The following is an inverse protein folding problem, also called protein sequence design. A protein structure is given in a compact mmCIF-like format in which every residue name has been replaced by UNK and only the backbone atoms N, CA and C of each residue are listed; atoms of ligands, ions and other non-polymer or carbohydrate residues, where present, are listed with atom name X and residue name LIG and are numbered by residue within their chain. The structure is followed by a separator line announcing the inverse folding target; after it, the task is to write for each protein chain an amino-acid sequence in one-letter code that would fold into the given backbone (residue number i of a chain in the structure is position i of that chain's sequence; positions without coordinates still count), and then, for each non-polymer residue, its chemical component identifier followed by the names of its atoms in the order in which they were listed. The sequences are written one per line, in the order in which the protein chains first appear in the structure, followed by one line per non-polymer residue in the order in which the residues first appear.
data_IF_825670663872
#
_entry.id   IF_825670663872
#
_cell.length_a   1.000
_cell.length_b   1.000
_cell.length_c   1.000
_cell.angle_alpha   90.00
_cell.angle_beta   90.00
_cell.angle_gamma   90.00
#
_symmetry.space_group_name_H-M   'P 1'
#
loop_
_entity.id
_entity.type
_entity.pdbx_description
1 polymer ?
#
# COMPACT_ATOMS: atom_id res chain seq x y z
N UNK A 1 -56.29 2.22 1.36
CA UNK A 1 -55.04 2.63 2.13
C UNK A 1 -54.73 1.72 2.08
N UNK A 2 -53.45 1.85 1.83
CA UNK A 2 -52.33 0.69 1.98
C UNK A 2 -51.15 1.21 2.75
N UNK A 3 -51.15 0.45 4.18
CA UNK A 3 -49.81 1.21 4.99
C UNK A 3 -48.65 0.33 4.29
N UNK A 4 -48.16 1.31 4.02
CA UNK A 4 -46.08 0.91 3.56
C UNK A 4 -45.35 1.03 4.78
N UNK A 5 -45.13 -0.80 4.80
CA UNK A 5 -43.97 -1.05 5.95
C UNK A 5 -42.51 -0.46 5.56
N UNK A 6 -41.84 0.98 6.22
CA UNK A 6 -41.10 1.34 5.74
C UNK A 6 -39.61 0.38 6.60
N UNK A 7 -39.18 -0.45 5.85
CA UNK A 7 -38.15 -1.33 6.63
C UNK A 7 -36.65 -0.39 6.70
N UNK A 8 -36.17 0.08 8.27
CA UNK A 8 -35.36 0.87 8.12
C UNK A 8 -34.14 -0.18 7.55
N UNK A 9 -33.34 0.47 6.34
CA UNK A 9 -31.94 -0.36 6.28
C UNK A 9 -31.23 0.87 6.48
N UNK A 10 -30.70 1.40 7.05
CA UNK A 10 -29.05 1.95 7.17
C UNK A 10 -28.19 2.02 6.16
N UNK A 11 -28.51 3.00 5.35
CA UNK A 11 -27.37 2.97 4.51
C UNK A 11 -25.93 3.85 5.19
N UNK A 12 -25.51 2.54 5.41
CA UNK A 12 -23.68 3.16 5.62
C UNK A 12 -23.37 3.96 4.49
N UNK A 13 -22.59 5.10 5.05
CA UNK A 13 -21.60 5.81 4.42
C UNK A 13 -21.85 6.56 3.02
N UNK A 14 -21.72 7.75 2.87
CA UNK A 14 -21.59 8.37 1.88
C UNK A 14 -20.65 7.90 0.64
N UNK A 15 -21.30 7.77 -0.26
CA UNK A 15 -19.94 7.61 -1.63
C UNK A 15 -19.82 9.58 -2.33
N UNK A 16 -18.62 9.45 -1.76
CA UNK A 16 -18.25 11.06 -2.27
C UNK A 16 -17.56 12.11 -0.89
N UNK A 17 -17.38 11.88 0.31
CA UNK A 17 -16.81 12.33 1.03
C UNK A 17 -15.01 12.42 0.43
N UNK A 18 -14.65 13.02 -0.71
CA UNK A 18 -13.20 13.55 -0.30
C UNK A 18 -12.52 12.95 0.87
N UNK A 19 -11.58 11.68 1.00
CA UNK A 19 -11.22 11.15 2.12
C UNK A 19 -10.03 12.77 2.52
N UNK A 20 -10.73 13.01 3.56
CA UNK A 20 -9.74 14.29 4.58
C UNK A 20 -8.48 13.49 5.28
N UNK A 21 -7.42 13.70 4.53
CA UNK A 21 -6.41 13.36 5.76
C UNK A 21 -6.32 13.93 7.33
N UNK A 22 -6.64 12.77 7.92
CA UNK A 22 -6.43 12.63 9.50
C UNK A 22 -5.10 12.97 10.21
N UNK A 23 -5.18 14.12 10.37
CA UNK A 23 -3.63 14.45 11.04
C UNK A 23 -3.52 14.35 12.33
N UNK A 24 -2.90 13.63 12.57
CA UNK A 24 -2.20 13.07 14.30
C UNK A 24 -0.66 13.82 14.52
N UNK A 25 -0.12 13.43 15.98
CA UNK A 25 0.84 13.55 16.42
C UNK A 25 1.56 11.63 16.52
N UNK A 26 2.92 11.42 16.11
CA UNK A 26 3.26 10.07 16.06
C UNK A 26 4.72 10.39 16.65
N UNK A 27 4.97 9.35 17.69
CA UNK A 27 6.56 9.64 17.96
C UNK A 27 7.35 9.65 16.61
N UNK A 28 8.97 9.69 17.29
CA UNK A 28 10.05 10.10 16.54
C UNK A 28 10.25 8.94 15.59
N UNK A 29 10.27 8.79 14.32
CA UNK A 29 11.13 7.29 13.42
C UNK A 29 12.94 7.78 14.40
N UNK A 30 13.42 6.93 15.31
CA UNK A 30 14.81 6.90 15.89
C UNK A 30 15.44 5.88 14.49
N UNK A 31 14.95 5.12 14.46
CA UNK A 31 15.77 3.96 13.51
C UNK A 31 14.64 3.33 12.06
N UNK A 32 15.71 2.97 10.91
CA UNK A 32 14.86 2.53 9.73
C UNK A 32 14.04 1.37 10.09
N UNK A 33 12.85 1.18 9.47
CA UNK A 33 12.23 -0.40 9.43
C UNK A 33 13.05 -1.48 9.00
N UNK A 34 12.76 -2.60 9.58
CA UNK A 34 12.95 -3.87 9.99
C UNK A 34 13.21 -4.57 8.11
N UNK A 35 12.47 -4.37 7.33
CA UNK A 35 12.13 -4.73 6.18
C UNK A 35 13.12 -3.77 5.17
N UNK A 36 13.83 -2.58 5.40
CA UNK A 36 14.82 -1.83 4.71
C UNK A 36 15.97 -2.50 4.82
N UNK A 37 16.04 -3.26 6.53
CA UNK A 37 17.56 -4.01 6.23
C UNK A 37 17.79 -5.44 6.37
N UNK A 38 16.32 -5.95 6.51
CA UNK A 38 16.83 -7.72 5.82
C UNK A 38 17.61 -8.07 4.72
N UNK A 39 19.11 -8.71 5.08
CA UNK A 39 19.09 -9.47 3.27
C UNK A 39 18.26 -10.37 2.99
N UNK A 40 17.50 -10.04 2.22
CA UNK A 40 16.43 -11.42 1.98
C UNK A 40 17.06 -11.98 0.79
N UNK A 41 17.19 -13.70 1.23
CA UNK A 41 17.70 -14.70 0.29
C UNK A 41 17.49 -14.00 -0.72
N UNK A 42 17.88 -14.06 -1.78
CA UNK A 42 17.39 -13.84 -3.31
C UNK A 42 16.95 -14.68 -4.43
N UNK A 43 15.36 -14.78 -4.01
CA UNK A 43 14.44 -15.07 -5.17
C UNK A 43 13.94 -13.65 -5.72
N UNK A 44 15.13 -13.13 -6.48
CA UNK A 44 15.22 -11.81 -7.63
C UNK A 44 14.08 -12.08 -8.48
N UNK A 45 12.81 -12.15 -8.35
CA UNK A 45 12.12 -12.63 -9.64
C UNK A 45 11.80 -10.98 -10.21
N UNK A 46 11.34 -11.31 -11.09
CA UNK A 46 10.20 -10.42 -12.21
C UNK A 46 8.40 -11.18 -11.64
N UNK A 47 7.86 -10.37 -11.62
CA UNK A 47 5.94 -11.05 -11.68
C UNK A 47 5.64 -11.80 -12.47
N UNK A 48 5.83 -11.43 -13.56
CA UNK A 48 5.88 -12.80 -14.65
C UNK A 48 6.81 -13.99 -14.28
N UNK A 49 7.72 -14.20 -13.42
CA UNK A 49 7.77 -15.91 -13.05
C UNK A 49 7.39 -16.52 -11.58
N UNK A 50 6.68 -15.76 -11.05
CA UNK A 50 5.63 -15.92 -9.93
C UNK A 50 4.81 -17.78 -10.54
N UNK A 51 4.56 -18.52 -9.78
CA UNK A 51 4.10 -19.43 -9.91
C UNK A 51 2.58 -18.99 -10.44
N UNK A 52 1.32 -19.51 -11.28
CA UNK A 52 0.21 -19.50 -11.24
C UNK A 52 -0.70 -19.60 -9.87
N UNK A 53 -1.25 -18.28 -9.52
CA UNK A 53 -1.37 -18.21 -8.26
C UNK A 53 -2.36 -16.90 -8.12
N UNK A 54 -3.46 -16.95 -7.11
CA UNK A 54 -3.60 -15.19 -6.46
C UNK A 54 -2.65 -14.78 -5.47
N UNK A 55 -2.18 -13.68 -5.22
CA UNK A 55 -1.76 -13.21 -4.38
C UNK A 55 -2.57 -12.03 -3.94
N UNK A 56 -3.12 -12.17 -2.41
CA UNK A 56 -3.77 -11.10 -1.89
C UNK A 56 -3.39 -10.52 -0.57
N UNK A 57 -3.11 -8.72 -0.77
CA UNK A 57 -2.54 -8.59 0.34
C UNK A 57 -2.59 -8.37 1.73
N UNK A 58 -1.95 -8.76 2.40
CA UNK A 58 -2.06 -8.75 4.01
C UNK A 58 -1.81 -7.70 4.87
N UNK A 59 -1.09 -7.03 4.60
CA UNK A 59 -0.31 -5.66 5.19
C UNK A 59 0.46 -4.89 4.03
N UNK A 60 0.57 -3.96 4.72
CA UNK A 60 1.49 -2.95 3.53
C UNK A 60 2.24 -2.40 5.26
N UNK A 61 3.19 -1.53 4.37
CA UNK A 61 4.37 -0.40 5.35
C UNK A 61 5.00 0.29 4.24
N UNK A 62 4.68 1.51 4.71
CA UNK A 62 4.99 2.28 4.00
C UNK A 62 5.79 3.36 4.51
N UNK A 63 7.07 3.90 4.03
CA UNK A 63 8.45 4.24 4.57
C UNK A 63 8.50 5.87 3.73
N UNK A 64 8.95 7.03 4.46
CA UNK A 64 9.68 7.87 3.42
C UNK A 64 11.16 8.20 4.16
N UNK A 65 11.92 8.32 3.31
CA UNK A 65 13.43 9.28 4.01
C UNK A 65 13.59 10.71 3.00
N UNK A 66 14.06 11.17 3.51
CA UNK A 66 14.46 12.57 3.15
C UNK A 66 15.84 12.27 2.85
N UNK A 67 16.73 12.80 1.88
CA UNK A 67 18.39 13.14 2.21
C UNK A 67 18.75 14.28 3.40
N UNK A 68 19.42 13.64 4.09
CA UNK A 68 19.88 14.47 4.96
C UNK A 68 19.05 14.29 6.33
N UNK A 69 18.28 13.46 6.46
CA UNK A 69 17.39 12.60 7.32
C UNK A 69 16.05 14.01 8.10
N UNK A 70 15.68 14.79 7.37
CA UNK A 70 15.23 16.02 8.16
C UNK A 70 13.43 15.42 7.80
N UNK A 71 13.20 14.52 7.10
CA UNK A 71 12.36 13.72 6.72
C UNK A 71 12.17 11.99 7.16
N UNK A 72 11.10 11.74 8.17
CA UNK A 72 11.19 10.51 7.52
C UNK A 72 9.48 9.97 8.46
N UNK A 73 9.05 9.27 7.57
CA UNK A 73 7.38 8.64 8.14
C UNK A 73 7.69 7.68 8.07
N UNK A 74 6.71 6.99 8.70
CA UNK A 74 6.30 5.57 8.42
C UNK A 74 5.26 5.40 9.49
N UNK A 75 4.44 4.48 8.18
CA UNK A 75 2.52 4.23 8.11
C UNK A 75 2.62 2.64 8.09
N UNK A 76 1.70 2.16 8.18
CA UNK A 76 1.24 0.56 8.43
C UNK A 76 -0.59 0.52 8.12
N UNK A 77 -1.00 -0.53 7.25
CA UNK A 77 -1.86 -1.19 6.90
C UNK A 77 -1.99 -2.12 7.40
N UNK A 78 -3.13 -3.11 7.76
CA UNK A 78 -3.39 -4.80 7.66
C UNK A 78 -5.39 -4.59 7.12
N UNK A 79 -4.46 -5.33 5.89
CA UNK A 79 -5.83 -5.90 5.17
C UNK A 79 -6.66 -6.94 5.73
N UNK A 80 -6.11 -7.97 6.89
CA UNK A 80 -6.45 -8.32 7.84
C UNK A 80 -8.27 -7.84 8.41
N UNK A 81 -9.35 -8.02 8.87
CA UNK A 81 -10.02 -7.88 8.99
C UNK A 81 -9.85 -7.99 10.91
N UNK A 82 -9.64 -6.31 11.31
CA UNK A 82 -9.18 -6.27 13.09
C UNK A 82 -9.44 -4.96 13.30
N UNK A 83 -8.90 -4.73 14.39
CA UNK A 83 -8.76 -3.34 15.07
C UNK A 83 -8.01 -2.73 14.57
N UNK A 84 -6.42 -3.42 13.78
CA UNK A 84 -5.33 -2.70 12.90
C UNK A 84 -5.74 -2.34 11.64
N UNK A 85 -6.48 -2.66 11.25
CA UNK A 85 -7.29 -2.32 9.62
C UNK A 85 -7.35 -1.28 9.22
N UNK A 86 -7.32 0.14 10.14
CA UNK A 86 -7.17 0.85 9.51
C UNK A 86 -6.09 1.77 9.08
N UNK A 87 -5.01 2.38 8.33
CA UNK A 87 -4.27 3.11 8.02
C UNK A 87 -3.61 3.74 9.09
N UNK A 88 -2.46 3.84 10.08
CA UNK A 88 -2.22 4.35 11.02
C UNK A 88 -0.39 5.08 10.65
N UNK A 89 0.23 5.84 11.13
CA UNK A 89 1.41 6.48 11.19
C UNK A 89 1.83 5.83 12.91
N UNK A 90 2.84 5.31 12.10
CA UNK A 90 3.76 4.95 13.42
C UNK A 90 4.45 5.64 14.17
N UNK A 91 5.81 5.90 13.33
CA UNK A 91 5.85 7.24 13.38
C UNK A 91 6.88 8.38 12.51
N UNK A 92 7.03 9.60 12.41
CA UNK A 92 7.69 11.01 11.95
C UNK A 92 8.20 12.04 12.74
N UNK A 93 8.84 12.19 12.15
CA UNK A 93 9.98 13.20 12.02
C UNK A 93 9.95 14.18 10.92
N UNK A 94 9.26 15.51 11.11
CA UNK A 94 9.28 16.22 9.95
C UNK A 94 9.65 17.72 10.50
N UNK A 95 11.24 18.28 9.91
CA UNK A 95 11.78 19.80 9.91
C UNK A 95 10.68 20.71 9.04
N UNK A 96 10.66 20.44 8.32
CA UNK A 96 10.09 21.26 7.11
C UNK A 96 8.27 22.04 7.60
N UNK A 97 8.65 22.96 7.34
CA UNK A 97 7.32 23.53 7.25
C UNK A 97 6.65 23.77 6.25
N UNK A 98 4.75 23.64 6.30
CA UNK A 98 4.11 23.23 4.90
C UNK A 98 3.73 21.64 5.04
N UNK A 99 3.05 21.85 4.01
CA UNK A 99 2.42 20.61 3.35
C UNK A 99 3.27 19.72 2.16
N UNK A 100 3.53 18.14 2.73
CA UNK A 100 4.00 17.27 1.54
C UNK A 100 3.20 16.21 1.48
N UNK A 101 3.09 15.70 0.39
CA UNK A 101 2.42 14.90 0.13
C UNK A 101 3.03 13.41 -0.35
N UNK A 102 3.42 12.40 -0.24
CA UNK A 102 4.11 11.43 -0.45
C UNK A 102 3.24 10.41 -1.42
N UNK A 103 3.14 9.74 -2.39
CA UNK A 103 2.26 8.80 -3.32
C UNK A 103 2.87 7.38 -3.88
N UNK A 104 2.66 6.43 -3.69
CA UNK A 104 3.35 5.28 -4.14
C UNK A 104 2.22 4.11 -4.42
N UNK A 105 1.69 4.02 -5.60
CA UNK A 105 0.87 2.40 -6.09
C UNK A 105 1.59 1.53 -6.38
N UNK A 106 0.59 0.35 -5.90
CA UNK A 106 1.09 -0.75 -5.73
C UNK A 106 -0.08 -1.83 -5.80
N UNK A 107 -0.14 -3.40 -6.34
CA UNK A 107 -0.81 -3.88 -6.37
C UNK A 107 -1.18 -4.69 -5.04
N UNK A 108 -3.03 -4.56 -4.24
CA UNK A 108 -2.99 -5.48 -3.05
C UNK A 108 -4.03 -6.72 -3.83
N UNK A 109 -3.92 -6.84 -4.96
CA UNK A 109 -4.30 -8.27 -5.54
C UNK A 109 -3.64 -8.51 -7.07
N UNK A 110 -2.72 -9.40 -6.99
CA UNK A 110 -2.04 -10.07 -8.18
C UNK A 110 -2.60 -11.47 -8.61
N UNK A 111 -2.99 -11.30 -9.66
CA UNK A 111 -3.66 -12.69 -10.43
C UNK A 111 -2.74 -13.12 -11.55
N UNK A 112 -1.73 -14.07 -11.21
CA UNK A 112 -0.59 -14.51 -11.73
C UNK A 112 -1.25 -15.28 -12.61
N UNK A 113 -2.69 -16.07 -13.16
CA UNK A 113 -2.89 -17.45 -14.11
C UNK A 113 -3.14 -16.68 -15.34
N UNK A 114 -2.59 -17.28 -16.28
CA UNK A 114 -2.76 -17.09 -17.97
C UNK A 114 -3.90 -16.84 -18.39
N UNK A 115 -5.36 -17.12 -17.53
CA UNK A 115 -6.64 -16.52 -17.72
C UNK A 115 -6.47 -15.98 -16.42
N UNK A 116 -6.38 -14.82 -16.29
CA UNK A 116 -7.30 -14.23 -15.17
C UNK A 116 -8.55 -14.92 -14.78
N UNK A 117 -8.68 -14.70 -13.22
CA UNK A 117 -10.23 -15.16 -12.53
C UNK A 117 -10.55 -14.55 -11.66
N UNK A 118 -9.86 -13.22 -11.29
CA UNK A 118 -10.63 -12.29 -10.38
C UNK A 118 -10.02 -10.89 -10.71
N UNK A 119 -8.23 -10.72 -11.54
CA UNK A 119 -7.85 -9.77 -12.45
C UNK A 119 -6.96 -9.12 -11.32
N UNK A 120 -6.47 -7.83 -11.44
CA UNK A 120 -5.57 -7.03 -10.77
C UNK A 120 -6.40 -6.00 -9.83
N UNK A 121 -5.95 -5.81 -8.63
CA UNK A 121 -6.20 -4.51 -7.59
C UNK A 121 -5.40 -3.68 -7.40
N UNK A 122 -5.12 -2.43 -7.46
CA UNK A 122 -4.20 -1.49 -7.72
C UNK A 122 -4.97 -0.29 -6.43
N UNK A 123 -4.05 -0.43 -5.56
CA UNK A 123 -4.15 1.18 -4.52
C UNK A 123 -3.03 2.20 -4.19
N UNK A 124 -3.48 3.11 -4.58
CA UNK A 124 -2.54 4.18 -3.94
C UNK A 124 -2.54 4.47 -2.49
N UNK A 125 -1.26 4.45 -2.20
CA UNK A 125 -0.77 4.71 -0.27
C UNK A 125 -0.46 5.98 -0.44
N UNK A 126 -0.91 6.69 0.44
CA UNK A 126 -0.82 8.16 0.63
C UNK A 126 0.02 8.31 2.00
N UNK A 127 1.31 9.21 1.77
CA UNK A 127 1.21 10.00 2.95
C UNK A 127 1.64 11.43 2.84
N UNK A 128 0.92 12.19 4.17
CA UNK A 128 1.28 14.02 4.25
C UNK A 128 1.93 14.10 5.51
N UNK A 129 2.71 14.87 5.43
CA UNK A 129 3.04 16.02 7.07
C UNK A 129 2.62 17.03 6.86
N UNK A 130 2.11 17.80 7.51
CA UNK A 130 2.24 18.84 8.22
C UNK A 130 2.45 19.76 9.14
N UNK A 131 3.90 19.97 9.20
CA UNK A 131 5.00 20.11 10.60
C UNK A 131 5.06 19.17 11.05
N UNK A 132 4.91 18.68 12.36
CA UNK A 132 5.03 18.11 13.41
C UNK A 132 3.58 17.00 13.23
N UNK A 133 2.81 16.72 12.32
CA UNK A 133 1.62 15.87 12.09
C UNK A 133 1.61 15.54 11.01
N UNK A 134 1.00 14.17 10.93
CA UNK A 134 1.15 13.15 9.81
C UNK A 134 -0.49 12.56 9.62
N UNK A 135 -0.44 12.10 8.50
CA UNK A 135 -1.41 11.67 7.95
C UNK A 135 -1.44 10.19 7.08
N UNK A 136 -1.76 9.12 7.24
CA UNK A 136 -1.74 8.07 6.29
C UNK A 136 -2.71 7.15 5.95
N UNK A 137 -3.22 7.13 4.72
CA UNK A 137 -4.10 6.44 3.96
C UNK A 137 -4.12 5.87 2.86
N UNK A 138 -4.93 5.40 2.54
CA UNK A 138 -5.00 4.20 1.08
C UNK A 138 -6.43 4.90 0.28
N UNK A 139 -5.85 4.38 -1.11
CA UNK A 139 -7.38 5.23 -2.23
C UNK A 139 -7.40 3.74 -3.04
N UNK A 140 -8.31 2.71 -2.96
CA UNK A 140 -8.22 1.97 -4.43
C UNK A 140 -8.73 2.59 -6.03
N UNK A 141 -7.98 2.30 -6.77
CA UNK A 141 -7.72 3.20 -8.21
C UNK A 141 -9.28 2.84 -8.85
N UNK A 142 -9.55 3.40 -9.78
CA UNK A 142 -11.04 3.00 -10.23
C UNK A 142 -11.38 1.83 -11.05
N UNK A 143 -10.16 1.58 -11.76
CA UNK A 143 -9.59 0.46 -12.23
C UNK A 143 -8.39 0.05 -12.96
N UNK A 144 -7.37 -1.00 -12.90
CA UNK A 144 -5.98 -1.80 -13.55
C UNK A 144 -6.44 -1.77 -14.87
N UNK A 145 -6.02 -0.74 -15.92
CA UNK A 145 -6.24 -1.10 -17.37
C UNK A 145 -6.14 -2.73 -17.52
N UNK A 146 -7.02 -3.76 -18.12
CA UNK A 146 -6.70 -4.75 -18.10
C UNK A 146 -5.78 -4.95 -19.44
N UNK A 147 -5.14 -4.11 -20.45
CA UNK A 147 -4.22 -4.49 -21.37
C UNK A 147 -2.63 -4.07 -20.77
N UNK A 148 -2.63 -3.58 -19.87
CA UNK A 148 -1.48 -3.53 -18.86
C UNK A 148 -0.76 -4.50 -18.75
N UNK A 149 0.54 -4.91 -18.65
CA UNK A 149 0.93 -5.52 -17.57
C UNK A 149 1.42 -4.96 -16.30
N UNK A 150 1.38 -5.29 -15.40
CA UNK A 150 1.12 -4.70 -13.68
C UNK A 150 2.70 -4.46 -13.81
N UNK A 151 4.08 -5.17 -14.05
CA UNK A 151 5.19 -4.39 -14.31
C UNK A 151 5.37 -3.61 -14.66
N UNK A 152 5.16 -3.12 -16.42
CA UNK A 152 4.98 -2.15 -16.90
C UNK A 152 4.67 -0.86 -16.54
N UNK A 153 3.20 -0.73 -15.94
CA UNK A 153 2.78 -0.51 -15.21
C UNK A 153 3.40 0.66 -14.10
N UNK A 154 4.12 -0.59 -13.35
CA UNK A 154 4.84 -0.29 -12.26
C UNK A 154 5.63 0.57 -11.88
N UNK A 155 6.44 0.28 -13.33
CA UNK A 155 7.86 0.88 -13.87
C UNK A 155 7.45 2.23 -14.76
N UNK A 156 6.11 2.44 -15.24
CA UNK A 156 5.46 3.63 -15.70
C UNK A 156 5.30 4.84 -14.37
N UNK A 157 4.88 4.50 -13.21
CA UNK A 157 4.66 4.83 -11.86
C UNK A 157 5.64 5.44 -11.46
N UNK A 158 7.27 5.07 -12.12
CA UNK A 158 8.31 5.37 -11.64
C UNK A 158 8.84 4.98 -10.40
N UNK A 159 8.26 3.76 -10.15
CA UNK A 159 8.84 2.86 -9.16
C UNK A 159 9.70 1.64 -9.59
N UNK A 160 10.83 1.65 -8.74
CA UNK A 160 11.80 -0.25 -9.19
C UNK A 160 10.96 -0.86 -7.91
N UNK A 161 10.69 -2.33 -8.33
CA UNK A 161 9.89 -3.01 -7.83
C UNK A 161 11.16 -3.99 -7.88
N UNK A 162 10.93 -5.00 -6.61
CA UNK A 162 11.64 -6.35 -6.38
C UNK A 162 10.68 -7.34 -5.44
N UNK A 163 10.38 -8.40 -5.83
CA UNK A 163 9.23 -9.12 -5.52
C UNK A 163 10.17 -10.44 -4.52
N UNK A 164 9.48 -11.30 -3.09
CA UNK A 164 10.54 -12.12 -2.79
C UNK A 164 9.79 -13.03 -2.03
N UNK A 165 10.27 -14.14 -2.23
CA UNK A 165 9.27 -15.46 -1.59
C UNK A 165 9.83 -15.29 0.02
N UNK A 166 8.95 -14.87 0.69
CA UNK A 166 9.15 -15.28 2.39
C UNK A 166 8.90 -16.84 2.81
N UNK A 167 8.05 -17.47 2.33
CA UNK A 167 7.65 -19.07 2.81
C UNK A 167 7.11 -19.05 1.20
N UNK A 168 6.41 -20.93 1.32
CA UNK A 168 5.68 -21.13 0.04
C UNK A 168 4.47 -20.60 0.30
N UNK A 169 3.92 -19.96 0.89
CA UNK A 169 2.89 -19.43 0.76
C UNK A 169 2.61 -17.91 0.56
N UNK A 170 4.05 -17.17 0.82
CA UNK A 170 3.90 -16.12 1.17
C UNK A 170 4.98 -15.27 0.41
N UNK A 171 4.68 -14.12 0.00
CA UNK A 171 5.23 -13.42 -1.28
C UNK A 171 4.92 -11.88 -0.47
N UNK A 172 6.57 -11.32 -0.81
CA UNK A 172 6.67 -9.64 -0.61
C UNK A 172 7.04 -8.84 -1.98
N UNK A 173 6.47 -7.24 -1.85
CA UNK A 173 6.47 -6.59 -3.08
C UNK A 173 7.18 -5.20 -2.30
N UNK A 174 8.26 -5.19 -2.75
CA UNK A 174 8.58 -4.28 -2.31
C UNK A 174 9.00 -2.79 -3.83
N UNK A 175 8.62 -1.89 -3.13
CA UNK A 175 8.52 -0.73 -4.44
C UNK A 175 9.47 0.84 -3.69
N UNK A 176 10.14 1.33 -4.86
CA UNK A 176 10.88 2.07 -4.41
C UNK A 176 10.89 3.07 -5.59
N UNK A 177 10.77 4.21 -4.92
CA UNK A 177 10.53 5.85 -5.76
C UNK A 177 11.43 6.51 -4.91
N UNK A 178 12.32 6.94 -6.12
CA UNK A 178 13.21 8.31 -5.48
C UNK A 178 12.30 9.83 -6.80
N UNK A 179 12.19 10.67 -5.75
CA UNK A 179 11.43 12.20 -6.05
C UNK A 179 12.62 13.10 -5.18
N UNK A 180 13.39 13.59 -6.15
CA UNK A 180 13.96 14.37 -5.95
C UNK A 180 14.98 14.15 -5.08
N UNK A 181 15.32 14.97 -3.80
CA UNK A 181 15.64 14.51 -2.26
C UNK A 181 14.92 13.57 -1.43
N UNK A 182 13.91 12.96 -1.71
CA UNK A 182 13.15 11.91 -1.02
C UNK A 182 12.97 10.28 -1.87
N UNK A 183 13.05 9.68 -1.01
CA UNK A 183 13.17 8.06 -0.86
C UNK A 183 11.66 7.56 -0.93
N UNK A 184 11.21 7.15 -1.32
CA UNK A 184 9.61 6.22 -0.83
C UNK A 184 10.18 5.40 -1.25
N UNK A 185 9.81 3.87 -0.29
CA UNK A 185 9.62 2.54 -0.03
C UNK A 185 8.51 1.85 0.96
N UNK A 186 7.58 1.10 -0.06
CA UNK A 186 6.72 0.49 0.14
C UNK A 186 7.06 -1.01 0.03
N UNK A 187 6.54 -1.60 1.06
CA UNK A 187 6.45 -2.99 1.49
C UNK A 187 4.86 -3.34 1.84
N UNK A 188 4.64 -4.48 0.62
CA UNK A 188 3.53 -5.32 0.89
C UNK A 188 3.37 -6.84 0.92
N UNK A 189 3.27 -7.20 2.17
CA UNK A 189 3.19 -8.53 2.46
C UNK A 189 2.21 -9.06 1.35
N UNK A 190 2.08 -10.52 1.01
CA UNK A 190 0.71 -11.33 0.49
C UNK A 190 0.36 -12.71 1.13
N UNK A 191 -0.49 -13.08 1.19
CA UNK A 191 -0.87 -14.74 0.78
C UNK A 191 -0.96 -14.81 -0.13
N UNK A 192 -0.37 -15.97 -0.44
CA UNK A 192 -0.40 -16.96 -1.93
C UNK A 192 -1.74 -17.72 -1.62
N UNK A 193 -3.01 -17.75 -2.42
CA UNK A 193 -4.29 -18.56 -2.51
C UNK A 193 -3.92 -19.28 -3.43
N UNK A 194 -3.78 -20.91 -3.22
CA UNK A 194 -3.36 -21.51 -4.67
C UNK A 194 -4.76 -22.13 -5.24
N UNK A 195 -6.45 -21.62 -4.70
CA UNK A 195 -7.04 -22.40 -5.31
C UNK A 195 -8.60 -21.59 -4.53
N UNK A 196 -9.21 -20.90 -6.03
CA UNK A 196 -10.22 -20.17 -6.00
C UNK A 196 -11.06 -21.25 -6.72
N UNK A 197 -11.69 -22.12 -6.03
CA UNK A 197 -12.86 -22.99 -6.54
C UNK A 197 -14.02 -22.12 -6.91
#
# INVERSE_FOLDING_TARGET
MLLSTSSFAVKNADAGRLLQPQFSTAPACDERPEFLNEMRADFVGTLSRLPETLLVARDAEFYVEGQGQETKLYGYQSFLKGQSSEPSVLCGNSKEEGRRRFALFAPTLIDTYKKPKVGQSLWQFQMMTDGSKFSFWNLKSPSFPQKEQLEAWIQSAGAQYKIYQRSHNEYELLLVKKDGETTQYLSIRYDAVKSLK
#
